data_IF_299159259355
#
_entry.id   IF_299159259355
#
_cell.length_a   1.000
_cell.length_b   1.000
_cell.length_c   1.000
_cell.angle_alpha   90.00
_cell.angle_beta   90.00
_cell.angle_gamma   90.00
#
_symmetry.space_group_name_H-M   'P 1'
#
loop_
_entity.id
_entity.type
_entity.pdbx_description
1 polymer ?
#
# COMPACT_ATOMS: atom_id res chain seq x y z
N UNK A 1 48.36 -2.32 54.59
CA UNK A 1 47.27 -2.56 54.29
C UNK A 1 46.50 -1.29 54.48
N UNK A 2 45.97 -0.24 53.33
CA UNK A 2 45.03 0.55 53.22
C UNK A 2 44.36 0.13 52.37
N UNK A 3 43.00 0.32 52.87
CA UNK A 3 41.69 0.20 52.20
C UNK A 3 41.25 1.89 51.57
N UNK A 4 41.69 2.24 50.30
CA UNK A 4 40.55 3.14 49.81
C UNK A 4 39.37 3.27 49.14
N UNK A 5 38.49 3.96 49.87
CA UNK A 5 37.05 3.65 49.98
C UNK A 5 37.08 5.10 48.68
N UNK A 6 35.82 4.41 47.35
CA UNK A 6 35.68 5.45 46.67
C UNK A 6 34.46 5.89 46.90
N UNK A 7 34.11 6.88 47.22
CA UNK A 7 32.31 7.16 47.35
C UNK A 7 31.61 7.96 45.57
N UNK A 8 30.81 7.11 45.65
CA UNK A 8 29.86 7.42 44.64
C UNK A 8 28.89 8.62 44.66
N UNK A 9 29.47 9.40 44.27
CA UNK A 9 28.41 10.81 43.85
C UNK A 9 26.88 10.61 42.90
N UNK A 10 25.84 10.00 43.84
CA UNK A 10 24.84 9.96 42.89
C UNK A 10 24.51 11.68 42.05
N UNK A 11 24.43 11.72 40.85
CA UNK A 11 23.66 12.61 40.19
C UNK A 11 22.41 12.22 39.75
N UNK A 12 21.45 12.72 40.20
CA UNK A 12 20.31 13.05 39.91
C UNK A 12 19.76 14.16 40.24
N UNK A 13 19.02 15.07 39.00
CA UNK A 13 18.18 16.10 38.79
C UNK A 13 18.80 16.59 37.39
N UNK A 14 17.97 16.31 36.72
CA UNK A 14 17.59 17.78 35.32
C UNK A 14 16.87 16.60 34.15
N UNK A 15 16.22 16.05 34.21
CA UNK A 15 14.87 15.60 33.16
C UNK A 15 13.47 16.02 33.88
N UNK A 16 12.78 16.93 33.87
CA UNK A 16 11.53 16.82 33.74
C UNK A 16 11.25 18.35 33.11
N UNK A 17 11.60 18.74 32.35
CA UNK A 17 10.80 20.13 31.93
C UNK A 17 10.58 20.25 30.29
N UNK A 18 10.71 18.96 29.62
CA UNK A 18 10.48 18.56 28.06
C UNK A 18 9.60 18.67 27.73
N UNK A 19 9.01 17.42 28.31
CA UNK A 19 7.54 16.68 27.60
C UNK A 19 6.54 17.06 27.45
N UNK A 20 6.28 18.25 28.34
CA UNK A 20 4.85 18.53 28.45
C UNK A 20 4.80 20.05 27.26
N UNK A 21 5.54 20.03 26.94
CA UNK A 21 5.50 21.30 25.39
C UNK A 21 5.18 20.60 24.15
N UNK A 22 5.32 19.13 24.05
CA UNK A 22 5.34 18.23 22.75
C UNK A 22 4.43 18.04 22.34
N UNK A 23 3.28 17.77 23.69
CA UNK A 23 2.35 16.56 23.51
C UNK A 23 0.97 17.33 23.85
N UNK A 24 1.35 19.25 23.74
CA UNK A 24 0.15 19.74 23.44
C UNK A 24 -0.41 20.39 22.21
N UNK A 25 1.16 20.25 21.53
CA UNK A 25 1.23 20.92 20.09
C UNK A 25 0.40 19.71 19.26
N UNK A 26 1.33 18.48 19.50
CA UNK A 26 0.66 17.26 18.85
C UNK A 26 -1.29 17.17 18.66
N UNK A 27 -1.88 17.66 19.96
CA UNK A 27 -3.07 17.40 20.29
C UNK A 27 -3.59 18.86 19.39
N UNK A 28 -2.95 20.08 19.28
CA UNK A 28 -3.41 20.71 19.21
C UNK A 28 -3.36 20.39 16.97
N UNK A 29 -2.33 20.50 16.63
CA UNK A 29 -2.53 19.87 14.98
C UNK A 29 -3.31 19.03 14.83
N UNK A 30 -3.74 17.93 15.54
CA UNK A 30 -4.33 17.00 14.86
C UNK A 30 -5.96 17.29 15.11
N UNK A 31 -6.09 18.03 15.87
CA UNK A 31 -7.21 18.81 16.11
C UNK A 31 -8.09 19.57 15.45
N UNK A 32 -6.88 20.24 14.87
CA UNK A 32 -7.16 21.27 13.35
C UNK A 32 -7.21 20.83 12.13
N UNK A 33 -6.64 19.51 11.77
CA UNK A 33 -6.78 18.45 10.61
C UNK A 33 -7.61 17.32 10.62
N UNK A 34 -8.38 17.51 11.75
CA UNK A 34 -9.62 16.19 11.92
C UNK A 34 -10.74 17.33 11.33
N UNK A 35 -11.15 18.83 11.46
CA UNK A 35 -11.86 19.72 11.32
C UNK A 35 -12.25 19.60 9.62
N UNK A 36 -11.09 19.60 8.81
CA UNK A 36 -11.31 19.95 7.25
C UNK A 36 -11.32 18.30 6.51
N UNK A 37 -11.46 17.18 6.76
CA UNK A 37 -11.39 15.94 6.39
C UNK A 37 -12.55 15.30 6.19
N UNK A 38 -13.38 15.03 5.05
CA UNK A 38 -14.55 14.86 4.75
C UNK A 38 -15.12 13.50 5.79
N UNK A 39 -15.60 12.92 6.06
CA UNK A 39 -16.13 12.02 7.16
C UNK A 39 -16.33 11.03 6.00
N UNK A 40 -15.69 9.99 5.88
CA UNK A 40 -15.79 8.60 5.60
C UNK A 40 -17.36 7.96 6.11
N UNK A 41 -17.85 7.16 5.51
CA UNK A 41 -19.04 6.36 5.50
C UNK A 41 -18.55 4.83 5.91
N UNK A 42 -19.26 4.50 6.78
CA UNK A 42 -19.22 3.02 7.17
C UNK A 42 -19.41 2.51 6.10
N UNK A 43 -18.51 1.39 5.43
CA UNK A 43 -18.71 0.56 4.50
C UNK A 43 -18.31 -0.92 5.29
N UNK A 44 -18.80 -2.42 5.45
CA UNK A 44 -18.83 -3.72 4.75
C UNK A 44 -19.15 -4.21 3.67
N UNK A 45 -18.20 -4.38 2.92
CA UNK A 45 -18.49 -5.72 1.53
C UNK A 45 -18.11 -7.03 1.88
N UNK A 46 -19.22 -7.37 1.97
CA UNK A 46 -19.27 -8.98 1.79
C UNK A 46 -19.19 -9.57 0.38
N UNK A 47 -18.31 -10.86 0.35
CA UNK A 47 -17.78 -11.44 -0.37
C UNK A 47 -18.53 -11.78 -0.89
N UNK A 48 -18.33 -11.91 -2.36
CA UNK A 48 -19.11 -12.30 -3.65
C UNK A 48 -18.59 -12.44 -4.88
N UNK A 49 -18.50 -13.92 -5.02
CA UNK A 49 -17.26 -14.28 -6.56
C UNK A 49 -17.91 -13.57 -7.76
N UNK A 50 -19.64 -13.48 -7.84
CA UNK A 50 -19.65 -12.81 -9.30
C UNK A 50 -19.22 -11.60 -9.47
N UNK A 51 -18.57 -10.85 -8.35
CA UNK A 51 -18.23 -9.75 -8.39
C UNK A 51 -17.06 -9.22 -9.50
N UNK A 52 -16.73 -9.99 -9.37
CA UNK A 52 -14.87 -10.16 -10.56
C UNK A 52 -15.69 -10.19 -11.62
N UNK A 53 -14.99 -8.57 -12.86
CA UNK A 53 -14.92 -8.45 -13.68
C UNK A 53 -14.51 -8.40 -14.47
N UNK A 54 -14.02 -8.53 -15.55
CA UNK A 54 -13.12 -8.52 -16.84
C UNK A 54 -12.53 -7.01 -17.22
N UNK A 55 -13.83 -6.20 -16.89
CA UNK A 55 -14.26 -4.40 -17.28
C UNK A 55 -12.94 -3.72 -17.15
N UNK A 56 -11.54 -4.09 -16.57
CA UNK A 56 -10.96 -3.61 -15.59
C UNK A 56 -9.12 -2.94 -16.71
N UNK A 57 -8.40 -2.19 -15.86
CA UNK A 57 -7.32 -2.16 -16.75
C UNK A 57 -6.39 -3.01 -17.52
N UNK A 58 -6.67 -4.49 -17.09
CA UNK A 58 -5.98 -5.39 -17.92
C UNK A 58 -6.84 -6.56 -18.33
N UNK A 59 -6.81 -6.75 -19.41
CA UNK A 59 -7.45 -7.88 -19.87
C UNK A 59 -7.65 -9.74 -19.36
N UNK A 60 -6.16 -9.54 -18.87
CA UNK A 60 -5.70 -10.89 -18.02
C UNK A 60 -5.61 -11.09 -16.61
N UNK A 61 -6.89 -9.92 -16.27
CA UNK A 61 -7.00 -9.94 -14.60
C UNK A 61 -8.70 -9.36 -14.43
N UNK A 62 -9.33 -9.91 -13.51
CA UNK A 62 -10.74 -9.73 -13.36
C UNK A 62 -10.85 -8.92 -12.25
N UNK A 63 -11.06 -7.73 -11.70
CA UNK A 63 -11.42 -6.49 -10.39
C UNK A 63 -13.00 -6.63 -9.92
N UNK A 64 -12.35 -6.79 -8.51
CA UNK A 64 -13.38 -6.75 -7.57
C UNK A 64 -13.50 -5.37 -6.67
N UNK A 65 -14.11 -4.27 -7.14
CA UNK A 65 -14.24 -2.77 -6.48
C UNK A 65 -14.96 -2.95 -4.84
N UNK A 66 -13.94 -2.76 -3.86
CA UNK A 66 -14.62 -3.32 -2.41
C UNK A 66 -15.77 -1.80 -1.99
N UNK A 67 -15.53 -0.92 -3.01
CA UNK A 67 -16.54 0.24 -2.28
C UNK A 67 -16.08 0.93 -1.68
N UNK A 68 -14.76 1.15 -1.59
CA UNK A 68 -13.73 2.35 -0.77
C UNK A 68 -13.65 3.58 -0.94
N UNK A 69 -13.96 3.98 -2.93
CA UNK A 69 -13.61 4.97 -3.16
C UNK A 69 -14.78 5.85 -3.01
N UNK A 70 -16.30 5.28 -3.15
CA UNK A 70 -17.17 5.91 -2.73
C UNK A 70 -17.40 6.02 -1.46
N UNK A 71 -16.51 5.20 -0.14
CA UNK A 71 -17.12 5.21 1.18
C UNK A 71 -16.01 6.70 1.60
N UNK A 72 -14.48 6.61 1.26
CA UNK A 72 -13.97 7.46 1.24
C UNK A 72 -13.58 9.04 0.71
N UNK A 73 -14.96 8.92 -0.61
CA UNK A 73 -15.39 10.22 -1.57
C UNK A 73 -13.90 10.68 -2.50
N UNK A 74 -13.73 9.34 -2.90
CA UNK A 74 -12.26 9.19 -3.83
C UNK A 74 -11.22 10.17 -3.34
N UNK A 75 -10.83 9.42 -2.18
CA UNK A 75 -9.57 9.62 -1.65
C UNK A 75 -8.60 8.41 -1.83
N UNK A 76 -9.69 7.14 -1.52
CA UNK A 76 -8.88 5.35 -1.88
C UNK A 76 -9.56 4.33 -2.87
N UNK A 77 -9.13 3.94 -3.55
CA UNK A 77 -9.65 3.16 -4.39
C UNK A 77 -8.60 1.62 -3.78
N UNK A 78 -9.86 0.37 -3.67
CA UNK A 78 -9.51 -0.65 -3.47
C UNK A 78 -10.17 -1.90 -3.71
N UNK A 79 -8.94 -2.58 -4.68
CA UNK A 79 -10.05 -3.46 -5.24
C UNK A 79 -9.13 -5.20 -4.77
N UNK A 80 -9.98 -6.05 -5.03
CA UNK A 80 -9.48 -7.53 -4.92
C UNK A 80 -9.69 -7.91 -6.42
N UNK A 81 -8.16 -7.96 -6.77
CA UNK A 81 -7.74 -8.60 -8.43
C UNK A 81 -7.45 -10.20 -8.33
N UNK A 82 -7.99 -10.58 -9.46
CA UNK A 82 -7.78 -12.42 -9.85
C UNK A 82 -6.99 -12.50 -11.20
N UNK A 83 -6.37 -12.97 -11.43
CA UNK A 83 -5.60 -13.16 -12.41
C UNK A 83 -6.46 -14.53 -13.36
N UNK A 84 -6.37 -14.16 -14.72
CA UNK A 84 -6.66 -15.40 -15.26
C UNK A 84 -6.02 -16.33 -15.82
N UNK A 85 -6.23 -17.49 -15.51
CA UNK A 85 -5.14 -18.54 -15.99
C UNK A 85 -5.59 -19.04 -17.62
N UNK A 86 -3.84 -19.63 -18.21
CA UNK A 86 -2.98 -19.76 -17.64
C UNK A 86 -2.14 -18.34 -17.80
N UNK A 87 -1.19 -17.69 -17.04
CA UNK A 87 -0.36 -16.92 -17.36
C UNK A 87 0.16 -16.47 -19.17
N UNK A 88 -0.27 -15.86 -19.39
CA UNK A 88 0.66 -15.58 -21.14
C UNK A 88 1.55 -14.17 -20.67
N UNK A 89 3.02 -14.86 -20.62
CA UNK A 89 4.03 -14.02 -20.78
C UNK A 89 4.27 -12.44 -21.97
N UNK A 90 3.14 -13.12 -23.15
CA UNK A 90 3.59 -11.99 -24.38
C UNK A 90 2.47 -10.94 -23.74
N UNK A 91 1.45 -11.67 -22.98
CA UNK A 91 0.19 -10.40 -22.87
C UNK A 91 0.34 -9.47 -21.78
N UNK A 92 0.93 -10.18 -20.76
CA UNK A 92 1.23 -9.25 -19.82
C UNK A 92 2.44 -8.82 -19.29
N UNK A 93 3.72 -8.53 -19.99
CA UNK A 93 4.97 -8.25 -19.96
C UNK A 93 5.33 -6.74 -20.58
N UNK A 94 4.09 -5.98 -20.15
CA UNK A 94 4.09 -4.42 -20.86
C UNK A 94 4.33 -3.47 -19.75
N UNK A 95 5.14 -2.17 -20.05
CA UNK A 95 5.63 -1.86 -19.26
C UNK A 95 4.70 -0.73 -19.17
N UNK A 96 4.63 -0.26 -17.68
CA UNK A 96 3.69 0.99 -17.36
C UNK A 96 4.10 1.17 -15.84
N UNK A 97 3.86 2.81 -16.19
CA UNK A 97 3.96 3.40 -14.81
C UNK A 97 2.03 3.67 -14.48
N UNK A 98 2.01 4.39 -13.14
CA UNK A 98 1.04 4.95 -12.56
C UNK A 98 1.56 6.17 -11.95
N UNK A 99 -0.08 7.81 -11.97
CA UNK A 99 0.78 8.35 -11.41
C UNK A 99 -0.38 8.68 -10.28
N UNK A 100 0.38 8.14 -9.35
CA UNK A 100 -0.02 7.99 -7.63
C UNK A 100 0.24 8.77 -6.48
N UNK A 101 0.29 9.03 -5.69
CA UNK A 101 0.48 9.60 -4.45
C UNK A 101 1.28 8.11 -3.61
N UNK A 102 0.13 7.50 -3.81
CA UNK A 102 0.23 5.88 -3.12
C UNK A 102 -0.10 5.03 -3.30
N UNK A 103 0.38 3.33 -3.78
CA UNK A 103 -0.27 2.67 -4.36
C UNK A 103 0.66 1.23 -3.53
N UNK A 104 0.02 0.30 -2.67
CA UNK A 104 0.25 -0.71 -2.05
C UNK A 104 -0.44 -1.87 -2.83
N UNK A 105 0.03 -3.09 -2.72
CA UNK A 105 -0.06 -4.11 -2.86
C UNK A 105 0.13 -5.45 -2.32
N UNK A 106 -0.89 -6.21 -1.93
CA UNK A 106 -0.59 -7.67 -1.05
C UNK A 106 -1.12 -8.61 -1.70
N UNK A 107 -0.31 -9.47 -1.72
CA UNK A 107 -0.66 -11.06 -2.37
C UNK A 107 -1.53 -12.01 -1.60
N UNK A 108 -3.23 -11.96 -1.69
CA UNK A 108 -3.85 -12.82 -1.40
C UNK A 108 -3.72 -14.39 -1.45
N UNK A 109 -3.57 -14.75 -2.40
CA UNK A 109 -3.32 -16.47 -2.76
C UNK A 109 -2.08 -16.06 -3.91
N UNK A 110 -1.48 -17.41 -4.24
CA UNK A 110 -0.73 -17.86 -5.29
C UNK A 110 0.68 -16.90 -5.44
N UNK A 111 0.90 -16.35 -6.29
CA UNK A 111 2.39 -15.53 -6.67
C UNK A 111 2.24 -15.11 -7.47
N UNK A 112 3.45 -13.25 -7.45
CA UNK A 112 3.39 -12.88 -9.00
C UNK A 112 4.85 -12.41 -9.04
N UNK A 113 5.10 -12.91 -9.68
CA UNK A 113 6.98 -12.37 -10.72
C UNK A 113 6.48 -10.96 -11.16
N UNK A 114 7.24 -9.59 -10.95
CA UNK A 114 7.46 -8.28 -11.56
C UNK A 114 8.53 -7.41 -11.73
N UNK A 115 9.05 -6.90 -12.98
CA UNK A 115 10.00 -6.60 -12.58
C UNK A 115 9.96 -4.95 -12.52
N UNK A 116 10.39 -3.78 -11.76
CA UNK A 116 10.76 -2.91 -11.53
C UNK A 116 11.79 -1.92 -11.35
N UNK A 117 11.93 -0.72 -12.27
CA UNK A 117 12.50 0.23 -12.44
C UNK A 117 14.04 0.16 -11.38
N UNK A 118 15.20 -0.12 -11.70
CA UNK A 118 16.34 0.23 -10.62
C UNK A 118 16.33 -0.81 -9.18
N UNK A 119 14.85 -1.55 -9.10
CA UNK A 119 14.92 -2.54 -8.48
C UNK A 119 15.00 -3.95 -8.59
N UNK A 120 14.72 -4.47 -10.33
CA UNK A 120 15.20 -5.49 -10.54
C UNK A 120 13.59 -6.50 -10.49
N UNK A 121 13.70 -7.44 -10.63
CA UNK A 121 13.02 -9.01 -10.46
C UNK A 121 12.50 -9.44 -9.38
N UNK A 122 10.85 -9.44 -8.79
CA UNK A 122 10.95 -9.64 -7.75
C UNK A 122 9.41 -10.67 -8.13
N UNK A 123 9.58 -11.79 -7.17
CA UNK A 123 8.39 -12.56 -6.83
C UNK A 123 8.08 -12.87 -5.53
N UNK A 124 7.35 -12.11 -5.47
CA UNK A 124 5.85 -11.99 -4.46
C UNK A 124 4.70 -13.32 -4.37
N UNK A 125 4.76 -13.77 -2.89
CA UNK A 125 4.37 -14.73 -2.85
C UNK A 125 3.07 -15.01 -1.82
N UNK A 126 1.60 -15.66 -1.27
CA UNK A 126 0.90 -15.19 -0.55
C UNK A 126 1.27 -14.45 0.61
N UNK A 127 0.83 -13.59 1.20
CA UNK A 127 0.99 -13.30 2.59
C UNK A 127 2.44 -12.08 2.50
N UNK A 128 3.01 -11.73 1.16
CA UNK A 128 3.71 -10.52 1.16
C UNK A 128 3.21 -9.60 0.35
N UNK A 129 3.90 -8.25 0.68
CA UNK A 129 3.93 -7.08 -0.02
C UNK A 129 4.39 -6.20 -0.19
N UNK A 130 4.33 -5.32 -0.54
CA UNK A 130 5.13 -4.39 -1.74
C UNK A 130 4.43 -2.77 -1.86
N UNK A 131 5.03 -1.75 -1.64
CA UNK A 131 4.82 -0.28 -1.54
C UNK A 131 5.30 0.06 -2.62
N UNK A 132 4.86 0.46 -4.03
CA UNK A 132 4.77 0.64 -5.47
C UNK A 132 5.21 2.11 -5.39
N UNK A 133 6.03 2.76 -5.84
CA UNK A 133 6.64 4.10 -5.56
C UNK A 133 6.32 4.55 -6.51
N UNK A 134 5.62 6.03 -6.37
CA UNK A 134 4.98 7.06 -7.91
C UNK A 134 5.85 7.02 -8.97
N UNK A 135 5.25 6.72 -9.79
CA UNK A 135 5.78 6.77 -11.79
C UNK A 135 6.85 5.74 -11.79
N UNK A 136 7.23 4.86 -10.63
CA UNK A 136 8.12 3.71 -11.00
C UNK A 136 7.77 2.66 -12.23
N UNK A 137 8.88 2.80 -13.45
CA UNK A 137 8.42 1.75 -14.58
C UNK A 137 8.01 0.07 -13.72
N UNK A 138 7.52 -0.95 -14.39
CA UNK A 138 7.58 -1.71 -13.92
C UNK A 138 6.62 -2.83 -14.87
N UNK A 139 6.12 -3.80 -15.25
CA UNK A 139 5.44 -4.74 -15.51
C UNK A 139 5.78 -6.28 -14.62
N UNK A 140 4.50 -6.70 -15.15
CA UNK A 140 4.27 -8.51 -14.54
C UNK A 140 4.84 -9.15 -15.48
N UNK A 141 5.52 -10.06 -15.03
CA UNK A 141 6.27 -11.13 -15.97
C UNK A 141 5.78 -12.71 -15.92
N UNK A 142 5.28 -13.31 -14.79
CA UNK A 142 4.46 -14.01 -14.51
C UNK A 142 3.30 -14.27 -13.21
N UNK A 143 2.91 -14.97 -12.94
CA UNK A 143 1.55 -15.25 -12.02
C UNK A 143 1.24 -16.84 -11.97
N UNK A 144 0.92 -17.31 -10.76
CA UNK A 144 0.54 -18.75 -10.87
C UNK A 144 -1.30 -18.68 -11.08
N UNK A 145 -1.78 -19.62 -11.37
CA UNK A 145 -3.10 -19.97 -12.22
C UNK A 145 -4.28 -19.26 -10.91
N UNK A 146 -3.38 -19.75 -9.53
CA UNK A 146 -4.22 -19.40 -8.51
C UNK A 146 -4.00 -17.82 -7.70
N UNK A 147 -3.49 -16.63 -8.33
CA UNK A 147 -3.33 -15.52 -8.06
C UNK A 147 -3.99 -14.53 -8.09
N UNK A 148 -4.40 -14.31 -6.91
CA UNK A 148 -5.09 -12.96 -5.81
C UNK A 148 -4.56 -12.12 -5.70
N UNK A 149 -4.78 -10.94 -5.32
CA UNK A 149 -3.85 -9.63 -5.02
C UNK A 149 -5.13 -8.57 -4.45
N UNK A 150 -4.47 -7.92 -3.31
CA UNK A 150 -5.46 -6.50 -3.07
C UNK A 150 -4.58 -5.45 -3.41
N UNK A 151 -4.86 -4.57 -4.48
CA UNK A 151 -4.26 -3.74 -4.39
C UNK A 151 -5.28 -1.84 -3.67
N UNK A 152 -4.28 -1.50 -3.01
CA UNK A 152 -5.03 -0.13 -2.66
C UNK A 152 -4.18 1.01 -3.44
N UNK A 153 -4.78 2.01 -3.74
CA UNK A 153 -4.15 3.08 -4.15
C UNK A 153 -4.97 4.88 -4.15
N UNK A 154 -3.95 5.60 -4.22
CA UNK A 154 -4.06 7.09 -3.95
C UNK A 154 -3.62 7.56 -4.53
N UNK A 155 -4.19 8.86 -4.91
CA UNK A 155 -6.06 9.50 -4.92
C UNK A 155 -6.86 8.03 -5.89
N UNK A 156 -8.28 7.86 -5.47
CA UNK A 156 -8.76 6.60 -6.72
C UNK A 156 -8.80 7.26 -7.75
N UNK A 157 -8.63 8.28 -8.21
CA UNK A 157 -8.33 8.53 -9.65
C UNK A 157 -6.98 9.12 -9.97
N UNK A 158 -6.62 7.95 -10.59
CA UNK A 158 -5.02 8.18 -11.07
C UNK A 158 -5.04 7.47 -12.37
N UNK A 159 -4.23 8.30 -12.77
CA UNK A 159 -3.97 8.02 -14.37
C UNK A 159 -2.60 6.33 -14.56
N UNK A 160 -3.00 6.01 -15.71
CA UNK A 160 -1.73 5.03 -16.01
C UNK A 160 -0.90 5.58 -17.38
N UNK A 161 -0.18 4.92 -17.52
CA UNK A 161 0.67 5.37 -18.66
C UNK A 161 1.10 4.52 -19.31
N UNK A 162 0.75 3.89 -20.68
CA UNK A 162 2.40 2.58 -21.16
C UNK A 162 3.39 3.00 -22.15
N UNK A 163 4.29 2.63 -21.97
CA UNK A 163 5.42 2.84 -22.28
C UNK A 163 5.79 1.93 -22.94
N UNK A 164 5.09 0.91 -23.42
CA UNK A 164 5.27 -0.09 -24.50
C UNK A 164 4.13 0.30 -25.36
N UNK A 165 4.60 0.21 -27.04
CA UNK A 165 3.28 0.35 -28.23
C UNK A 165 3.13 -1.55 -28.48
#
# INVERSE_FOLDING_TARGET
MARTKHKVRTRQAAVRKGATRSRARIKAGAKAAAKTRPRHKFLVKRFRPEEFKGDGLRNYAHYRDLGIKDATRGMVVAHAIRFVAPCDPKVVSKEHLHDTEFQMIYVLKGSITSSFEGQGTHTMRAGDCWLQPQRIKHKVLDYSDDCELLEIVMPADFNTVELEK
#
